data_IF_288636817729
#
_entry.id   IF_288636817729
#
_cell.length_a   1.000
_cell.length_b   1.000
_cell.length_c   1.000
_cell.angle_alpha   90.00
_cell.angle_beta   90.00
_cell.angle_gamma   90.00
#
_symmetry.space_group_name_H-M   'P 1'
#
loop_
_entity.id
_entity.type
_entity.pdbx_description
1 polymer ?
#
# COMPACT_ATOMS: atom_id res chain seq x y z
N UNK A 1 207.06 -5.39 7.35
CA UNK A 1 205.98 -6.77 7.36
C UNK A 1 205.36 -6.76 8.75
N UNK A 2 205.52 -5.96 9.63
CA UNK A 2 204.97 -6.20 10.77
C UNK A 2 203.79 -5.12 11.60
N UNK A 3 204.09 -3.71 10.40
CA UNK A 3 202.75 -2.74 10.69
C UNK A 3 201.27 -3.22 10.33
N UNK A 4 201.48 -4.23 9.06
CA UNK A 4 199.93 -4.51 8.50
C UNK A 4 199.29 -5.72 9.35
N UNK A 5 199.92 -6.07 10.15
CA UNK A 5 199.81 -7.43 11.23
C UNK A 5 198.86 -7.10 12.49
N UNK A 6 199.01 -5.86 12.65
CA UNK A 6 198.70 -4.79 13.99
C UNK A 6 197.50 -4.64 13.78
N UNK A 7 197.05 -3.28 12.13
CA UNK A 7 196.19 -3.29 11.99
C UNK A 7 195.05 -4.28 12.02
N UNK A 8 195.03 -5.31 11.31
CA UNK A 8 194.57 -6.27 11.30
C UNK A 8 193.49 -6.51 12.42
N UNK A 9 194.48 -6.95 13.61
CA UNK A 9 193.87 -7.49 15.13
C UNK A 9 193.36 -6.28 15.51
N UNK A 10 193.42 -5.20 15.22
CA UNK A 10 192.41 -3.96 15.68
C UNK A 10 191.46 -3.88 15.02
N UNK A 11 191.46 -4.33 14.17
CA UNK A 11 190.34 -4.36 13.10
C UNK A 11 189.20 -5.51 13.59
N UNK A 12 189.35 -6.32 13.55
CA UNK A 12 188.64 -7.49 14.22
C UNK A 12 188.11 -7.01 15.53
N UNK A 13 188.69 -6.50 16.24
CA UNK A 13 188.42 -6.47 18.12
C UNK A 13 187.03 -5.44 18.06
N UNK A 14 187.34 -4.26 16.96
CA UNK A 14 186.32 -3.55 16.93
C UNK A 14 184.71 -3.67 16.40
N UNK A 15 185.38 -4.52 15.17
CA UNK A 15 184.21 -5.24 14.15
C UNK A 15 183.30 -6.20 15.17
N UNK A 16 184.02 -7.14 16.36
CA UNK A 16 183.53 -7.43 17.46
C UNK A 16 182.56 -6.73 18.18
N UNK A 17 183.11 -5.85 19.07
CA UNK A 17 182.27 -4.80 19.69
C UNK A 17 181.18 -4.13 19.05
N UNK A 18 181.00 -3.49 17.62
CA UNK A 18 180.34 -3.28 16.89
C UNK A 18 179.03 -4.66 16.73
N UNK A 19 179.62 -5.22 16.57
CA UNK A 19 178.55 -6.80 16.69
C UNK A 19 177.73 -6.67 17.60
N UNK A 20 178.80 -7.01 19.05
CA UNK A 20 178.00 -6.56 20.43
C UNK A 20 176.99 -5.09 20.64
N UNK A 21 177.01 -4.42 20.41
CA UNK A 21 176.58 -3.39 20.53
C UNK A 21 175.31 -3.53 19.21
N UNK A 22 175.36 -4.07 18.30
CA UNK A 22 174.18 -4.35 17.65
C UNK A 22 173.20 -4.91 17.68
N UNK A 23 173.67 -6.28 18.70
CA UNK A 23 173.19 -7.62 18.91
C UNK A 23 172.33 -6.78 20.18
N UNK A 24 172.75 -6.06 20.99
CA UNK A 24 172.29 -5.30 22.16
C UNK A 24 171.01 -4.24 21.95
N UNK A 25 171.06 -3.44 20.98
CA UNK A 25 170.81 -2.29 20.34
C UNK A 25 169.16 -3.62 20.15
N UNK A 26 169.23 -3.95 19.62
CA UNK A 26 168.18 -5.20 18.91
C UNK A 26 167.73 -5.80 19.60
N UNK A 27 168.13 -6.42 20.77
CA UNK A 27 167.83 -7.27 21.58
C UNK A 27 166.80 -6.05 22.65
N UNK A 28 167.29 -4.86 22.93
CA UNK A 28 166.53 -3.90 23.50
C UNK A 28 165.23 -3.40 22.50
N UNK A 29 165.27 -3.32 21.42
CA UNK A 29 164.49 -3.07 20.13
C UNK A 29 163.44 -3.82 20.49
N UNK A 30 163.64 -5.08 20.67
CA UNK A 30 162.65 -6.09 20.63
C UNK A 30 161.47 -6.44 22.22
N UNK A 31 162.20 -6.27 23.23
CA UNK A 31 161.84 -5.94 24.59
C UNK A 31 160.90 -5.07 24.23
N UNK A 32 161.40 -3.58 24.24
CA UNK A 32 160.06 -2.56 24.23
C UNK A 32 159.40 -2.59 23.10
N UNK A 33 159.37 -3.19 22.13
CA UNK A 33 158.16 -3.83 21.20
C UNK A 33 157.04 -4.42 21.63
N UNK A 34 157.76 -5.43 22.55
CA UNK A 34 156.58 -6.70 23.00
C UNK A 34 156.22 -6.14 24.22
N UNK A 35 157.00 -5.23 25.38
CA UNK A 35 156.66 -4.75 26.48
C UNK A 35 154.98 -3.18 25.80
N UNK A 36 155.94 -2.51 24.71
CA UNK A 36 154.68 -1.87 23.94
C UNK A 36 153.18 -2.66 23.88
N UNK A 37 153.79 -3.91 23.09
CA UNK A 37 152.45 -4.25 22.04
C UNK A 37 151.49 -4.98 23.20
N UNK A 38 152.35 -5.53 24.52
CA UNK A 38 151.48 -6.02 25.48
C UNK A 38 150.27 -4.96 26.03
N UNK A 39 150.97 -3.86 26.54
CA UNK A 39 151.12 -2.91 27.31
C UNK A 39 149.16 -2.36 26.73
N UNK A 40 149.58 -2.14 25.34
CA UNK A 40 148.31 -1.76 24.21
C UNK A 40 147.06 -2.48 24.09
N UNK A 41 147.36 -3.73 24.47
CA UNK A 41 146.33 -5.08 24.35
C UNK A 41 145.72 -4.40 25.53
N UNK A 42 146.33 -4.93 26.75
CA UNK A 42 145.75 -4.55 27.68
C UNK A 42 144.68 -3.34 27.96
N UNK A 43 145.62 -2.26 27.49
CA UNK A 43 144.38 -0.80 27.45
C UNK A 43 143.35 -1.14 26.77
N UNK A 44 143.78 -2.04 25.60
CA UNK A 44 142.16 -2.00 24.30
C UNK A 44 141.47 -3.10 25.09
N UNK A 45 141.71 -4.20 25.94
CA UNK A 45 141.10 -5.20 26.59
C UNK A 45 140.04 -4.18 27.72
N UNK A 46 140.90 -3.24 28.88
CA UNK A 46 140.21 -2.69 29.67
C UNK A 46 139.42 -1.57 29.17
N UNK A 47 139.81 -1.34 27.70
CA UNK A 47 138.65 0.11 27.36
C UNK A 47 137.70 -0.49 27.09
N UNK A 48 137.50 -1.67 26.17
CA UNK A 48 136.19 -2.53 25.97
C UNK A 48 135.43 -2.95 27.49
N UNK A 49 136.01 -3.46 27.94
CA UNK A 49 135.27 -3.61 29.24
C UNK A 49 134.61 -2.85 29.63
N UNK A 50 135.38 -1.69 29.85
CA UNK A 50 134.44 -0.21 30.54
C UNK A 50 133.29 -0.40 29.74
N UNK A 51 133.33 0.09 28.57
CA UNK A 51 132.75 0.15 27.14
C UNK A 51 131.27 -0.84 27.32
N UNK A 52 131.67 -2.10 27.79
CA UNK A 52 130.50 -3.44 27.76
C UNK A 52 129.96 -2.75 29.12
N UNK A 53 130.58 -2.32 30.17
CA UNK A 53 129.80 -2.31 31.61
C UNK A 53 128.76 -0.09 31.31
N UNK A 54 129.68 0.26 30.36
CA UNK A 54 128.93 1.69 30.49
C UNK A 54 127.46 1.67 29.36
N UNK A 55 127.21 0.35 28.05
CA UNK A 55 126.59 -0.21 27.82
C UNK A 55 125.37 -0.99 28.37
N UNK A 56 125.98 -1.73 29.03
CA UNK A 56 124.92 -2.51 30.03
C UNK A 56 123.91 -1.69 30.94
N UNK A 57 124.51 -0.78 31.63
CA UNK A 57 123.72 0.44 32.05
C UNK A 57 123.03 1.22 31.83
N UNK A 58 123.64 1.67 30.51
CA UNK A 58 122.75 2.20 29.80
C UNK A 58 121.22 1.39 29.37
N UNK A 59 121.29 0.03 28.84
CA UNK A 59 120.12 -0.76 28.22
C UNK A 59 119.67 -1.01 29.47
N UNK A 60 119.92 -1.61 31.24
CA UNK A 60 118.97 -1.81 32.25
C UNK A 60 118.05 -0.32 32.50
N UNK A 61 118.91 0.62 32.77
CA UNK A 61 118.24 1.96 33.12
C UNK A 61 116.94 2.39 31.56
N UNK A 62 117.26 2.07 30.24
CA UNK A 62 115.83 2.44 29.48
C UNK A 62 115.03 1.44 29.49
N UNK A 63 115.41 -0.06 29.72
CA UNK A 63 114.55 -0.73 30.59
C UNK A 63 113.89 -0.88 31.41
N UNK A 64 114.34 -0.04 32.40
CA UNK A 64 113.55 0.37 33.95
C UNK A 64 112.78 1.29 33.08
N UNK A 65 112.93 2.60 32.88
CA UNK A 65 112.38 3.74 32.43
C UNK A 65 111.42 3.39 31.39
N UNK A 66 111.35 2.56 30.63
CA UNK A 66 110.33 1.92 29.08
C UNK A 66 108.78 1.15 30.18
N UNK A 67 109.46 -0.14 31.00
CA UNK A 67 108.48 -0.54 32.04
C UNK A 67 108.02 0.37 32.77
N UNK A 68 108.25 1.64 33.20
CA UNK A 68 107.68 2.32 34.43
C UNK A 68 106.80 3.11 33.73
N UNK A 69 106.96 3.53 32.24
CA UNK A 69 106.21 4.20 31.30
C UNK A 69 104.92 3.36 30.79
N UNK A 70 105.16 2.16 30.29
CA UNK A 70 103.59 1.41 30.27
C UNK A 70 103.62 1.18 31.68
N UNK A 71 104.34 0.83 32.50
CA UNK A 71 102.88 0.80 33.27
C UNK A 71 102.09 1.75 33.84
N UNK A 72 103.07 3.27 34.19
CA UNK A 72 102.39 4.83 33.82
C UNK A 72 101.67 4.48 33.29
N UNK A 73 101.08 4.26 31.71
CA UNK A 73 100.04 4.36 30.88
C UNK A 73 99.33 3.20 30.98
N UNK A 74 99.42 2.23 31.44
CA UNK A 74 97.98 1.18 31.80
C UNK A 74 97.57 1.50 33.35
N UNK A 75 97.93 2.23 34.03
CA UNK A 75 97.20 2.91 35.16
C UNK A 75 96.32 3.93 34.92
N UNK A 76 96.67 4.79 33.47
CA UNK A 76 96.03 5.74 33.32
C UNK A 76 94.93 5.42 32.13
N UNK A 77 94.92 4.37 31.40
CA UNK A 77 94.09 3.69 31.04
C UNK A 77 92.92 2.85 31.48
N UNK A 78 93.77 2.06 32.71
CA UNK A 78 92.69 1.34 33.92
C UNK A 78 91.50 2.58 34.45
N UNK A 79 92.46 4.10 35.09
CA UNK A 79 91.39 4.85 35.46
C UNK A 79 90.87 5.54 34.83
N UNK A 80 90.75 5.95 33.58
CA UNK A 80 90.32 6.21 32.66
C UNK A 80 88.79 5.21 32.31
N UNK A 81 89.27 4.01 32.05
CA UNK A 81 87.79 3.28 31.52
C UNK A 81 87.32 2.88 33.38
N UNK A 82 87.62 3.35 34.31
CA UNK A 82 86.98 2.68 35.39
C UNK A 82 86.38 4.31 35.85
N UNK A 83 86.68 5.56 35.38
CA UNK A 83 85.88 7.00 35.07
C UNK A 83 84.56 6.48 34.53
N UNK A 84 84.79 5.92 33.10
CA UNK A 84 83.91 5.82 31.90
C UNK A 84 83.02 4.65 32.28
N UNK A 85 82.96 3.77 33.03
CA UNK A 85 82.53 2.56 33.52
C UNK A 85 81.31 3.40 34.72
N UNK A 86 82.35 4.25 34.97
CA UNK A 86 80.99 4.69 36.37
C UNK A 86 80.09 5.87 35.96
N UNK A 87 80.52 6.61 34.74
CA UNK A 87 79.61 7.58 34.26
C UNK A 87 78.56 6.87 33.34
N UNK A 88 78.57 5.83 32.73
CA UNK A 88 77.75 5.02 32.22
C UNK A 88 77.08 4.61 33.21
N UNK A 89 77.55 3.75 33.97
CA UNK A 89 76.22 3.41 34.94
C UNK A 89 75.44 4.51 36.06
N UNK A 90 75.89 5.44 36.30
CA UNK A 90 75.48 7.11 36.93
C UNK A 90 74.61 7.09 35.68
N UNK A 91 74.51 7.24 33.93
CA UNK A 91 73.65 7.64 33.07
C UNK A 91 72.91 6.87 33.15
N UNK A 92 72.65 5.74 33.32
CA UNK A 92 71.66 3.94 32.94
C UNK A 92 71.05 4.70 34.44
N UNK A 93 71.57 4.78 35.37
CA UNK A 93 70.22 4.83 36.47
C UNK A 93 69.72 6.12 36.47
N UNK A 94 69.97 7.44 35.90
CA UNK A 94 69.45 8.87 35.62
C UNK A 94 68.39 8.71 34.75
N UNK A 95 68.68 7.66 33.64
CA UNK A 95 67.95 7.39 32.20
C UNK A 95 66.33 6.16 33.32
N UNK A 96 67.15 5.58 33.97
CA UNK A 96 65.91 4.51 34.01
C UNK A 96 65.03 5.59 35.58
N UNK A 97 65.43 6.54 36.37
CA UNK A 97 64.93 7.16 37.19
C UNK A 97 63.32 8.14 36.22
N UNK A 98 64.66 8.44 34.97
CA UNK A 98 63.68 9.41 35.00
C UNK A 98 62.15 8.21 33.86
N UNK A 99 62.59 7.74 33.38
CA UNK A 99 61.77 7.07 32.45
C UNK A 99 60.45 6.37 34.05
N UNK A 100 60.77 5.75 34.69
CA UNK A 100 60.21 5.48 36.48
C UNK A 100 59.51 7.27 36.29
N UNK A 101 59.65 8.09 36.51
CA UNK A 101 58.89 9.31 36.48
C UNK A 101 57.92 9.46 35.57
N UNK A 102 58.05 9.09 34.35
CA UNK A 102 57.32 9.57 33.39
C UNK A 102 56.42 8.04 32.99
N UNK A 103 56.81 7.20 33.24
CA UNK A 103 55.72 5.87 33.68
C UNK A 103 54.52 6.11 34.89
N UNK A 104 55.32 6.95 35.93
CA UNK A 104 54.37 7.66 36.85
C UNK A 104 53.24 8.23 36.74
N UNK A 105 53.88 9.40 35.88
CA UNK A 105 53.34 10.74 35.46
C UNK A 105 52.23 10.23 34.16
N UNK A 106 52.68 9.74 33.21
CA UNK A 106 51.23 9.33 32.32
C UNK A 106 50.30 8.33 33.39
N UNK A 107 50.71 7.18 34.36
CA UNK A 107 49.81 6.41 35.00
C UNK A 107 48.79 7.58 35.36
N UNK A 108 49.46 8.83 36.13
CA UNK A 108 48.67 9.95 36.80
C UNK A 108 47.57 10.26 36.35
N UNK A 109 48.30 10.89 34.87
CA UNK A 109 47.34 11.81 33.74
C UNK A 109 46.39 11.03 33.31
N UNK A 110 46.48 9.53 32.99
CA UNK A 110 45.70 8.34 32.42
C UNK A 110 44.81 8.22 33.64
N UNK A 111 44.84 8.19 34.63
CA UNK A 111 43.63 7.80 35.95
C UNK A 111 42.91 9.22 36.47
N UNK A 112 43.51 10.20 36.13
CA UNK A 112 42.77 11.81 35.75
C UNK A 112 41.53 11.37 34.70
N UNK A 113 41.99 11.30 33.66
CA UNK A 113 41.14 10.80 32.56
C UNK A 113 40.04 10.32 32.78
N UNK A 114 40.33 9.23 33.12
CA UNK A 114 39.55 7.42 33.53
C UNK A 114 38.18 8.67 34.67
N UNK A 115 39.01 9.10 35.21
CA UNK A 115 37.93 9.86 36.47
C UNK A 115 37.01 10.93 35.65
N UNK A 116 37.40 11.75 34.88
CA UNK A 116 37.09 12.31 34.18
C UNK A 116 36.28 12.06 33.12
N UNK A 117 36.35 10.94 32.32
CA UNK A 117 35.59 9.96 31.38
C UNK A 117 34.03 9.63 32.16
N UNK A 118 34.31 9.01 33.36
CA UNK A 118 33.66 8.68 34.07
C UNK A 118 32.57 9.54 34.46
N UNK A 119 32.86 10.60 34.97
CA UNK A 119 31.99 11.44 35.19
C UNK A 119 31.39 12.29 34.15
N UNK A 120 31.76 12.38 33.15
CA UNK A 120 30.88 12.70 31.70
C UNK A 120 29.96 11.33 31.35
N UNK A 121 30.24 10.46 31.57
CA UNK A 121 29.51 9.61 31.60
C UNK A 121 28.29 9.24 32.22
N UNK A 122 28.70 9.03 33.57
CA UNK A 122 27.38 9.39 34.32
C UNK A 122 26.50 10.58 34.55
N UNK A 123 26.82 11.63 33.79
CA UNK A 123 26.21 12.83 33.19
C UNK A 123 25.34 12.48 32.06
N UNK A 124 26.26 12.03 31.38
CA UNK A 124 25.06 11.36 30.02
C UNK A 124 24.14 10.26 30.30
N UNK A 125 23.93 9.62 30.87
CA UNK A 125 23.37 8.34 31.83
C UNK A 125 22.36 9.44 32.94
N UNK A 126 22.76 10.37 33.74
CA UNK A 126 21.74 11.27 34.53
C UNK A 126 20.63 11.96 32.91
N UNK A 127 21.75 12.30 32.30
CA UNK A 127 21.07 13.20 31.01
C UNK A 127 20.06 12.36 29.80
N UNK A 128 20.20 11.31 29.67
CA UNK A 128 19.27 10.06 29.87
C UNK A 128 18.25 9.15 30.10
N UNK A 129 18.02 9.99 31.78
CA UNK A 129 16.95 9.40 32.16
C UNK A 129 16.40 10.70 32.13
N UNK A 130 17.05 11.91 32.25
CA UNK A 130 16.11 12.91 32.09
C UNK A 130 15.50 12.52 30.77
N UNK A 131 15.84 12.48 29.69
CA UNK A 131 15.49 12.34 28.17
C UNK A 131 14.43 11.24 28.16
N UNK A 132 14.43 10.28 28.59
CA UNK A 132 13.28 9.47 28.92
C UNK A 132 11.78 9.63 29.62
N UNK A 133 12.75 10.41 30.96
CA UNK A 133 11.45 11.01 31.49
C UNK A 133 10.22 12.02 30.68
N UNK A 134 11.38 12.72 30.13
CA UNK A 134 10.94 13.85 28.96
C UNK A 134 9.99 13.33 27.87
N UNK A 135 10.30 12.08 27.03
CA UNK A 135 9.72 11.59 26.32
C UNK A 135 8.13 10.77 26.86
N UNK A 136 8.86 9.76 28.01
CA UNK A 136 7.27 9.59 28.32
C UNK A 136 6.33 10.50 28.76
N UNK A 137 6.84 11.77 28.98
CA UNK A 137 5.93 13.04 29.24
C UNK A 137 5.57 13.33 28.43
N UNK A 138 6.19 13.53 27.47
CA UNK A 138 5.37 14.01 25.83
C UNK A 138 4.70 13.13 25.16
N UNK A 139 4.78 11.60 25.89
CA UNK A 139 4.31 10.60 24.35
C UNK A 139 2.95 10.89 25.45
N UNK A 140 3.21 11.03 27.04
CA UNK A 140 1.79 11.27 27.52
C UNK A 140 0.67 11.94 27.24
N UNK A 141 1.53 13.43 27.36
CA UNK A 141 1.11 14.49 26.93
C UNK A 141 -0.01 14.31 25.10
N UNK A 142 0.80 13.89 24.39
CA UNK A 142 0.25 13.76 23.07
C UNK A 142 -0.84 12.45 23.31
N UNK A 143 -0.63 11.19 23.94
CA UNK A 143 -2.14 10.47 23.82
C UNK A 143 -2.98 11.01 24.54
N UNK A 144 -2.95 11.56 26.04
CA UNK A 144 -4.27 12.76 26.50
C UNK A 144 -4.89 13.56 25.36
N UNK A 145 -4.05 14.20 24.85
CA UNK A 145 -4.55 15.40 23.40
C UNK A 145 -5.23 14.65 22.46
N UNK A 146 -4.96 13.45 21.57
CA UNK A 146 -5.23 12.39 20.59
C UNK A 146 -6.44 12.19 21.23
N UNK A 147 -6.70 11.20 23.21
CA UNK A 147 -7.68 11.14 23.64
C UNK A 147 -9.05 12.29 23.56
N UNK A 148 -8.39 13.80 23.82
CA UNK A 148 -9.56 14.50 24.48
C UNK A 148 -10.12 14.77 22.36
N UNK A 149 -9.39 15.07 21.74
CA UNK A 149 -9.91 14.83 20.53
C UNK A 149 -10.79 13.91 20.12
N UNK A 150 -10.47 12.90 20.41
CA UNK A 150 -11.34 11.74 20.06
C UNK A 150 -12.39 11.94 20.95
N UNK A 151 -12.34 12.11 21.99
CA UNK A 151 -13.86 12.43 22.93
C UNK A 151 -14.55 13.62 22.44
N UNK A 152 -13.89 14.56 21.73
CA UNK A 152 -14.81 15.53 20.71
C UNK A 152 -15.08 15.53 19.32
N UNK A 153 -14.61 14.89 18.85
CA UNK A 153 -15.06 13.97 18.26
C UNK A 153 -16.69 13.35 17.90
N UNK A 154 -15.94 12.15 18.97
CA UNK A 154 -17.52 11.30 19.49
C UNK A 154 -18.83 12.43 20.23
N UNK A 155 -18.16 12.74 21.10
CA UNK A 155 -19.31 14.07 21.11
C UNK A 155 -20.06 14.96 20.52
N UNK A 156 -19.38 15.18 19.65
CA UNK A 156 -19.66 16.01 18.34
C UNK A 156 -20.70 14.91 17.52
N UNK A 157 -20.39 13.76 17.27
CA UNK A 157 -21.51 12.88 16.17
C UNK A 157 -22.41 12.18 17.05
N UNK A 158 -22.21 12.51 18.30
CA UNK A 158 -23.07 11.88 19.13
C UNK A 158 -24.41 13.43 19.12
N UNK A 159 -23.95 14.38 19.42
CA UNK A 159 -24.73 15.81 19.19
C UNK A 159 -25.58 15.46 17.91
N UNK A 160 -24.87 14.72 16.90
CA UNK A 160 -25.49 14.71 15.22
C UNK A 160 -26.44 14.40 15.37
N UNK A 161 -26.23 13.00 15.73
CA UNK A 161 -27.36 12.42 15.85
C UNK A 161 -28.34 12.24 16.58
N UNK A 162 -27.96 13.01 18.15
CA UNK A 162 -29.32 13.27 18.56
C UNK A 162 -29.85 14.52 18.01
N UNK A 163 -29.53 15.34 17.27
CA UNK A 163 -29.94 16.35 16.37
C UNK A 163 -31.09 15.76 15.24
N UNK A 164 -30.31 14.80 14.93
CA UNK A 164 -31.14 14.34 13.59
C UNK A 164 -32.18 13.21 14.16
N UNK A 165 -31.92 13.01 15.09
CA UNK A 165 -32.99 11.94 15.64
C UNK A 165 -34.33 12.92 16.13
N UNK A 166 -34.30 14.04 16.77
CA UNK A 166 -35.04 15.17 17.46
C UNK A 166 -36.03 15.43 16.49
N UNK A 167 -34.92 15.90 15.11
CA UNK A 167 -35.63 16.81 13.90
C UNK A 167 -36.49 15.48 13.00
N UNK A 168 -35.95 14.24 13.23
CA UNK A 168 -36.57 13.22 12.53
C UNK A 168 -38.02 13.09 13.62
N UNK A 169 -38.19 12.36 15.14
CA UNK A 169 -39.24 12.58 16.22
C UNK A 169 -39.91 14.32 15.70
N UNK A 170 -39.36 15.64 15.55
CA UNK A 170 -40.47 16.37 15.25
C UNK A 170 -40.76 16.58 13.78
N UNK A 171 -40.16 16.18 12.70
CA UNK A 171 -41.41 15.87 11.38
C UNK A 171 -41.95 14.71 11.62
N UNK A 172 -41.81 14.09 12.44
CA UNK A 172 -42.62 12.22 12.62
C UNK A 172 -44.32 12.54 13.40
N UNK A 173 -43.94 13.48 14.41
CA UNK A 173 -45.05 14.36 15.38
C UNK A 173 -45.74 15.56 14.21
N UNK A 174 -45.08 16.23 13.95
CA UNK A 174 -45.52 17.28 12.79
C UNK A 174 -46.49 16.54 11.52
N UNK A 175 -45.97 15.31 11.15
CA UNK A 175 -47.20 14.58 10.19
C UNK A 175 -48.08 13.45 11.02
N UNK A 176 -48.35 13.25 12.31
CA UNK A 176 -49.00 12.75 13.33
C UNK A 176 -50.20 13.49 13.29
N UNK A 177 -49.58 14.94 13.54
CA UNK A 177 -50.58 15.32 14.26
C UNK A 177 -51.35 15.98 12.81
N UNK A 178 -50.56 15.99 11.81
CA UNK A 178 -51.86 16.32 10.58
C UNK A 178 -52.40 15.66 10.13
N UNK A 179 -51.89 13.99 9.97
CA UNK A 179 -52.94 13.04 9.79
C UNK A 179 -54.04 13.27 10.92
N UNK A 180 -53.81 13.34 12.06
CA UNK A 180 -55.22 12.70 13.01
C UNK A 180 -56.04 13.80 13.03
N UNK A 181 -55.14 15.75 12.64
CA UNK A 181 -56.45 16.75 12.67
C UNK A 181 -57.10 16.49 11.77
N UNK A 182 -56.27 15.41 10.19
CA UNK A 182 -57.11 15.65 9.04
C UNK A 182 -57.84 14.36 9.13
N UNK A 183 -57.82 13.41 9.28
CA UNK A 183 -58.61 12.02 10.46
C UNK A 183 -59.72 12.97 11.44
N UNK A 184 -59.93 13.51 12.25
CA UNK A 184 -60.60 13.90 12.76
C UNK A 184 -61.48 15.45 12.17
N UNK A 185 -61.19 16.16 11.19
CA UNK A 185 -61.60 16.66 10.69
C UNK A 185 -62.78 16.46 9.34
N UNK A 186 -62.31 15.09 9.08
CA UNK A 186 -63.17 13.90 8.30
C UNK A 186 -64.14 13.41 8.70
N UNK A 187 -63.60 12.96 9.95
CA UNK A 187 -64.93 12.25 10.60
C UNK A 187 -66.45 13.32 11.36
N UNK A 188 -65.49 14.88 11.93
CA UNK A 188 -66.52 15.62 12.18
C UNK A 188 -67.19 16.06 10.55
N UNK A 189 -66.63 16.23 9.33
CA UNK A 189 -67.28 16.37 8.37
C UNK A 189 -68.48 15.41 7.91
N UNK A 190 -68.40 13.77 8.04
CA UNK A 190 -68.76 13.54 8.27
C UNK A 190 -69.70 13.06 8.90
N UNK A 191 -69.47 13.33 10.20
CA UNK A 191 -70.71 13.64 11.45
C UNK A 191 -71.80 14.52 11.01
N UNK A 192 -71.35 15.85 10.69
CA UNK A 192 -72.33 16.96 9.83
C UNK A 192 -73.17 16.57 8.79
N UNK A 193 -72.57 15.66 7.78
CA UNK A 193 -73.05 15.56 6.68
C UNK A 193 -74.01 14.13 7.09
N UNK A 194 -74.06 13.59 7.99
CA UNK A 194 -75.50 12.53 8.52
C UNK A 194 -75.82 12.89 9.12
N UNK A 195 -75.59 14.35 9.83
CA UNK A 195 -76.47 15.23 10.78
C UNK A 195 -78.27 15.99 9.84
N UNK A 196 -77.05 16.31 8.68
CA UNK A 196 -77.97 16.80 7.55
C UNK A 196 -78.69 16.19 6.74
N UNK A 197 -78.26 14.88 6.21
CA UNK A 197 -79.09 13.80 5.91
C UNK A 197 -80.12 13.53 6.89
N UNK A 198 -79.65 13.44 8.08
CA UNK A 198 -81.38 13.03 9.28
C UNK A 198 -81.76 14.62 9.19
N UNK A 199 -81.26 15.33 9.16
CA UNK A 199 -82.69 16.55 9.53
C UNK A 199 -83.35 16.89 7.95
N UNK A 200 -82.61 16.50 6.61
CA UNK A 200 -83.50 16.72 5.25
C UNK A 200 -84.33 15.61 5.37
N UNK A 201 -84.28 14.12 5.97
CA UNK A 201 -85.18 13.01 6.00
C UNK A 201 -86.16 13.47 6.92
N UNK A 202 -85.99 13.93 8.01
CA UNK A 202 -86.67 14.39 9.06
C UNK A 202 -88.03 15.38 8.76
N UNK A 203 -87.24 16.13 7.94
CA UNK A 203 -87.98 17.54 7.09
C UNK A 203 -89.14 17.25 5.89
N UNK A 204 -88.43 15.99 5.35
CA UNK A 204 -89.34 15.03 4.01
C UNK A 204 -90.20 14.69 4.66
N UNK A 205 -90.20 13.80 5.81
CA UNK A 205 -90.88 13.41 6.72
C UNK A 205 -92.39 14.12 7.05
N UNK A 206 -91.87 15.01 7.89
CA UNK A 206 -92.77 16.26 8.30
C UNK A 206 -93.35 16.96 7.28
N UNK A 207 -92.96 17.06 6.07
CA UNK A 207 -93.51 18.04 4.91
C UNK A 207 -94.66 17.10 4.26
N UNK A 208 -94.34 15.53 3.88
CA UNK A 208 -94.75 14.58 3.47
C UNK A 208 -96.23 14.01 4.68
N UNK A 209 -96.12 14.33 5.96
CA UNK A 209 -97.25 14.30 7.31
C UNK A 209 -98.12 15.36 7.44
N UNK A 210 -97.54 16.81 6.94
CA UNK A 210 -98.47 17.75 6.39
C UNK A 210 -99.46 17.70 5.50
N UNK A 211 -98.37 17.04 4.32
CA UNK A 211 -99.68 16.65 2.98
C UNK A 211 -100.14 15.91 2.74
N UNK A 212 -100.07 15.02 3.65
CA UNK A 212 -101.23 13.94 4.05
C UNK A 212 -102.42 14.22 4.67
N UNK A 213 -101.91 14.93 5.84
CA UNK A 213 -102.80 15.43 6.51
C UNK A 213 -103.73 16.65 5.71
N UNK A 214 -102.83 17.59 5.43
CA UNK A 214 -103.70 18.03 3.95
C UNK A 214 -104.98 17.55 2.92
N UNK A 215 -104.32 16.41 2.77
CA UNK A 215 -104.94 15.52 1.90
C UNK A 215 -105.70 14.49 2.50
N UNK A 216 -105.33 14.15 3.70
CA UNK A 216 -106.96 13.81 4.42
C UNK A 216 -108.30 14.97 5.07
N UNK A 217 -107.92 15.99 5.40
CA UNK A 217 -108.60 17.35 5.42
C UNK A 217 -109.02 17.82 3.96
N UNK A 218 -109.23 17.58 2.96
CA UNK A 218 -109.12 17.78 1.47
C UNK A 218 -110.16 16.69 1.24
N UNK A 219 -109.41 15.28 1.65
CA UNK A 219 -110.20 14.01 1.26
C UNK A 219 -112.03 14.00 2.33
N UNK A 220 -111.89 14.21 3.60
CA UNK A 220 -112.65 15.25 4.15
C UNK A 220 -113.81 16.11 4.23
N UNK A 221 -113.32 17.34 3.33
CA UNK A 221 -113.76 18.26 3.05
C UNK A 221 -114.75 17.87 1.85
N UNK A 222 -113.94 17.16 0.80
CA UNK A 222 -114.24 16.65 -0.23
C UNK A 222 -115.50 15.35 0.02
N UNK A 223 -115.24 14.71 0.86
CA UNK A 223 -115.90 14.20 1.46
C UNK A 223 -117.49 14.35 1.49
N UNK A 224 -117.42 15.75 2.98
CA UNK A 224 -118.32 16.47 3.27
C UNK A 224 -119.11 17.12 1.58
N UNK A 225 -118.27 17.61 0.99
CA UNK A 225 -119.06 18.51 -0.61
C UNK A 225 -119.51 17.17 -1.37
N UNK A 226 -119.05 15.91 -1.74
CA UNK A 226 -119.66 14.95 -2.54
C UNK A 226 -120.37 14.44 -1.65
N UNK A 227 -120.71 14.34 -0.50
CA UNK A 227 -122.13 13.87 0.98
C UNK A 227 -123.06 14.88 0.09
N UNK A 228 -122.82 16.50 -0.72
CA UNK A 228 -124.21 16.91 -0.89
C UNK A 228 -124.44 16.72 -2.36
N UNK A 229 -122.92 16.51 -3.12
CA UNK A 229 -123.35 16.17 -4.46
C UNK A 229 -123.73 14.52 -4.78
N UNK A 230 -123.74 13.52 -4.11
CA UNK A 230 -124.58 12.27 -3.83
C UNK A 230 -125.93 12.57 -4.45
N UNK A 231 -126.33 13.52 -4.16
CA UNK A 231 -127.76 13.56 -4.80
C UNK A 231 -128.07 13.97 -6.20
N UNK A 232 -127.03 14.17 -7.00
CA UNK A 232 -126.48 14.68 -8.40
C UNK A 232 -125.94 13.76 -8.99
N UNK A 233 -124.76 12.79 -8.21
CA UNK A 233 -123.74 12.03 -8.88
C UNK A 233 -124.98 10.59 -9.30
N UNK A 234 -125.55 10.21 -8.85
CA UNK A 234 -126.46 9.29 -9.04
C UNK A 234 -127.16 9.35 -10.59
N UNK A 235 -126.94 10.48 -11.37
CA UNK A 235 -128.14 10.54 -12.74
C UNK A 235 -126.46 10.52 -13.60
N UNK A 236 -125.18 10.80 -13.13
CA UNK A 236 -123.91 11.14 -13.80
C UNK A 236 -123.35 9.91 -13.98
N UNK A 237 -123.24 9.06 -13.47
CA UNK A 237 -122.85 7.73 -13.61
C UNK A 237 -123.18 6.75 -14.75
N UNK A 238 -124.58 6.99 -15.33
CA UNK A 238 -124.94 6.11 -16.12
C UNK A 238 -124.12 6.79 -17.47
N UNK A 239 -123.71 7.87 -17.59
CA UNK A 239 -123.24 8.15 -18.97
C UNK A 239 -121.13 8.04 -19.04
N UNK A 240 -120.88 7.85 -17.74
CA UNK A 240 -119.41 7.24 -17.54
C UNK A 240 -119.08 5.96 -17.83
N UNK A 241 -120.26 4.96 -17.40
CA UNK A 241 -119.78 3.97 -18.34
C UNK A 241 -119.23 3.25 -19.35
N UNK A 242 -119.79 4.17 -20.59
CA UNK A 242 -119.61 4.20 -21.93
C UNK A 242 -118.20 4.82 -22.58
N UNK A 243 -117.54 5.54 -21.82
CA UNK A 243 -115.81 6.27 -21.75
C UNK A 243 -115.24 5.19 -21.20
N UNK A 244 -115.50 4.47 -20.42
CA UNK A 244 -114.28 3.31 -20.12
C UNK A 244 -113.68 2.37 -21.14
N UNK A 245 -114.40 1.70 -22.00
CA UNK A 245 -114.64 0.89 -23.02
C UNK A 245 -113.66 1.78 -24.21
N UNK A 246 -113.27 2.69 -24.32
CA UNK A 246 -112.47 3.34 -25.21
C UNK A 246 -111.16 3.21 -24.41
N UNK A 247 -110.60 3.37 -23.50
CA UNK A 247 -109.44 3.89 -22.62
C UNK A 247 -108.33 2.43 -22.72
N UNK A 248 -108.94 1.08 -22.70
CA UNK A 248 -108.03 0.00 -22.55
C UNK A 248 -107.09 -0.64 -24.32
N UNK A 249 -107.46 0.08 -25.18
CA UNK A 249 -106.77 0.25 -26.28
C UNK A 249 -105.71 0.54 -26.54
N UNK A 250 -105.43 1.93 -25.79
CA UNK A 250 -104.06 3.00 -25.89
C UNK A 250 -102.88 2.13 -24.79
N UNK A 251 -103.79 1.32 -23.84
CA UNK A 251 -102.68 0.37 -22.91
C UNK A 251 -101.64 -0.32 -23.45
N UNK A 252 -102.56 -1.25 -24.90
CA UNK A 252 -101.81 -2.35 -25.42
C UNK A 252 -100.57 -1.91 -25.97
N UNK A 253 -100.70 -1.02 -27.13
CA UNK A 253 -99.91 0.15 -28.01
C UNK A 253 -98.49 -0.02 -27.08
N UNK A 254 -98.75 1.03 -25.66
CA UNK A 254 -97.36 1.00 -24.65
C UNK A 254 -97.01 0.03 -24.49
N UNK A 255 -97.29 -0.89 -24.06
CA UNK A 255 -96.51 -2.44 -23.74
C UNK A 255 -95.71 -2.89 -24.71
N UNK A 256 -96.00 -3.02 -26.11
CA UNK A 256 -95.08 -3.50 -27.14
C UNK A 256 -94.03 -2.39 -27.33
N UNK A 257 -94.20 -1.15 -27.68
CA UNK A 257 -92.94 -0.19 -27.07
C UNK A 257 -91.54 -0.40 -26.18
N UNK A 258 -92.24 -0.36 -25.19
CA UNK A 258 -91.33 -1.03 -23.92
C UNK A 258 -90.56 -2.51 -24.23
N UNK A 259 -90.86 -3.50 -24.78
CA UNK A 259 -90.25 -4.79 -25.07
C UNK A 259 -89.04 -4.44 -25.85
N UNK A 260 -89.73 -3.36 -26.85
CA UNK A 260 -88.47 -3.76 -28.13
C UNK A 260 -87.40 -3.01 -27.52
N UNK A 261 -87.49 -1.91 -26.46
CA UNK A 261 -86.38 -0.79 -26.42
C UNK A 261 -85.79 -1.39 -24.84
N UNK A 262 -86.32 -2.66 -24.42
CA UNK A 262 -85.59 -3.71 -23.24
C UNK A 262 -84.79 -4.10 -24.24
N UNK A 263 -84.52 -4.66 -25.10
CA UNK A 263 -83.69 -6.01 -26.26
C UNK A 263 -82.55 -4.79 -26.83
N UNK A 264 -82.79 -4.02 -26.88
CA UNK A 264 -81.31 -2.99 -26.99
C UNK A 264 -80.32 -2.43 -26.40
N UNK A 265 -81.27 -2.21 -25.21
CA UNK A 265 -80.29 -1.94 -24.43
C UNK A 265 -79.52 -2.95 -23.44
N UNK A 266 -79.93 -4.37 -23.33
CA UNK A 266 -79.02 -5.71 -23.25
C UNK A 266 -78.16 -6.15 -24.62
N UNK A 267 -78.56 -5.97 -25.69
CA UNK A 267 -77.15 -6.09 -26.38
C UNK A 267 -76.10 -5.00 -26.52
N UNK A 268 -76.04 -3.92 -25.69
CA UNK A 268 -75.13 -2.73 -25.81
C UNK A 268 -74.71 -2.91 -24.53
N UNK A 269 -75.66 -3.26 -23.33
CA UNK A 269 -74.49 -4.15 -22.18
C UNK A 269 -73.64 -4.84 -22.48
N UNK A 270 -73.76 -6.05 -23.61
CA UNK A 270 -73.21 -6.85 -23.45
C UNK A 270 -71.92 -6.61 -24.01
N UNK A 271 -72.22 -5.56 -25.14
CA UNK A 271 -70.74 -5.34 -26.15
C UNK A 271 -69.97 -4.43 -25.53
N UNK A 272 -70.46 -3.63 -24.44
CA UNK A 272 -69.47 -2.89 -23.45
C UNK A 272 -68.65 -3.90 -22.40
N UNK A 273 -69.27 -4.77 -22.09
CA UNK A 273 -68.97 -5.57 -21.37
C UNK A 273 -67.47 -6.59 -21.77
N UNK A 274 -67.91 -6.69 -23.18
CA UNK A 274 -66.88 -7.84 -24.16
C UNK A 274 -65.61 -6.74 -24.18
N UNK A 275 -65.65 -5.17 -24.31
CA UNK A 275 -64.37 -4.07 -24.28
C UNK A 275 -63.99 -3.69 -23.16
N UNK A 276 -64.39 -4.38 -22.08
CA UNK A 276 -64.02 -4.15 -20.66
C UNK A 276 -62.88 -4.99 -20.24
N UNK A 277 -63.08 -6.43 -20.44
CA UNK A 277 -62.14 -7.23 -20.28
C UNK A 277 -60.69 -7.77 -20.55
N UNK A 278 -60.20 -6.24 -21.01
CA UNK A 278 -58.57 -6.83 -21.84
C UNK A 278 -57.52 -6.30 -21.02
N UNK A 279 -58.46 -5.06 -20.43
CA UNK A 279 -57.47 -4.09 -19.25
C UNK A 279 -57.42 -5.16 -17.66
N UNK A 280 -58.10 -6.21 -17.38
CA UNK A 280 -58.14 -6.66 -16.41
C UNK A 280 -57.35 -7.91 -16.22
N UNK A 281 -57.32 -8.16 -17.99
CA UNK A 281 -56.30 -9.65 -17.80
C UNK A 281 -54.70 -9.46 -17.94
N UNK A 282 -54.33 -8.01 -18.48
CA UNK A 282 -52.72 -7.64 -18.46
C UNK A 282 -52.28 -7.48 -16.92
N UNK A 283 -53.15 -6.92 -15.87
CA UNK A 283 -52.99 -6.47 -14.98
C UNK A 283 -52.46 -8.01 -14.11
N UNK A 284 -53.54 -8.32 -14.30
CA UNK A 284 -53.97 -9.80 -13.45
C UNK A 284 -52.26 -10.90 -13.69
N UNK A 285 -52.00 -10.96 -15.28
CA UNK A 285 -51.05 -11.86 -15.45
C UNK A 285 -49.50 -10.88 -15.17
N UNK A 286 -49.73 -9.57 -14.95
CA UNK A 286 -48.48 -8.98 -14.72
C UNK A 286 -48.62 -9.71 -13.06
N UNK A 287 -49.82 -9.47 -11.78
CA UNK A 287 -49.25 -9.77 -10.92
C UNK A 287 -48.99 -11.01 -10.57
N UNK A 288 -49.13 -11.98 -11.42
CA UNK A 288 -49.05 -13.50 -11.51
C UNK A 288 -47.72 -13.74 -11.96
N UNK A 289 -47.16 -12.86 -12.90
CA UNK A 289 -45.63 -12.99 -13.40
C UNK A 289 -44.88 -12.29 -11.92
N UNK A 290 -45.21 -11.50 -11.43
CA UNK A 290 -44.38 -10.74 -10.30
C UNK A 290 -44.44 -11.83 -9.27
N UNK A 291 -45.86 -12.46 -8.84
CA UNK A 291 -45.24 -13.02 -7.84
C UNK A 291 -44.47 -14.09 -8.23
N UNK A 292 -44.52 -14.92 -9.17
CA UNK A 292 -44.05 -15.99 -9.92
C UNK A 292 -42.37 -15.39 -9.76
N UNK A 293 -41.75 -14.14 -9.95
CA UNK A 293 -40.70 -14.14 -9.86
C UNK A 293 -40.16 -13.85 -8.72
N UNK A 294 -40.85 -12.92 -7.09
CA UNK A 294 -40.59 -13.20 -6.28
C UNK A 294 -40.35 -13.97 -5.74
N UNK A 295 -40.92 -15.21 -6.10
CA UNK A 295 -41.04 -16.56 -5.63
C UNK A 295 -39.61 -17.27 -5.96
N UNK A 296 -39.73 -17.49 -6.90
CA UNK A 296 -38.64 -17.90 -7.53
C UNK A 296 -37.03 -17.13 -6.81
N UNK A 297 -37.07 -16.27 -6.97
CA UNK A 297 -35.79 -15.23 -6.20
C UNK A 297 -35.87 -15.39 -4.76
N UNK A 298 -36.83 -15.34 -3.79
CA UNK A 298 -36.91 -16.24 -2.61
C UNK A 298 -36.11 -17.62 -2.50
N UNK A 299 -36.63 -18.45 -2.94
CA UNK A 299 -36.09 -19.67 -3.49
C UNK A 299 -34.82 -19.72 -3.57
N UNK A 300 -34.16 -18.91 -4.99
CA UNK A 300 -32.79 -18.77 -4.96
C UNK A 300 -32.09 -18.22 -3.82
N UNK A 301 -32.45 -17.09 -2.97
CA UNK A 301 -32.05 -16.52 -1.91
C UNK A 301 -31.57 -18.19 -0.21
N UNK A 302 -33.22 -18.58 -0.78
CA UNK A 302 -32.84 -19.59 0.36
C UNK A 302 -31.17 -20.39 0.13
N UNK A 303 -31.59 -21.27 -0.95
CA UNK A 303 -30.90 -22.09 -1.64
C UNK A 303 -29.24 -21.79 -1.65
N UNK A 304 -29.18 -20.15 -1.62
CA UNK A 304 -27.86 -19.46 -1.28
C UNK A 304 -27.27 -19.53 -0.32
N UNK A 305 -28.30 -19.45 0.86
CA UNK A 305 -27.87 -19.16 2.45
C UNK A 305 -27.64 -20.60 2.70
N UNK A 306 -28.69 -21.83 1.85
CA UNK A 306 -28.10 -22.89 2.68
C UNK A 306 -26.53 -23.85 2.16
N UNK A 307 -26.49 -22.99 0.90
CA UNK A 307 -24.67 -23.28 0.51
C UNK A 307 -23.90 -22.95 1.01
N UNK A 308 -24.06 -21.34 1.68
CA UNK A 308 -23.46 -20.73 2.56
C UNK A 308 -22.72 -21.09 4.07
N UNK A 309 -24.11 -21.36 4.18
CA UNK A 309 -23.95 -22.28 5.58
C UNK A 309 -23.30 -23.82 5.56
N UNK A 310 -23.57 -24.47 4.77
CA UNK A 310 -22.78 -25.87 3.80
C UNK A 310 -21.55 -25.53 3.72
N UNK A 311 -21.12 -24.86 3.25
CA UNK A 311 -19.74 -24.14 2.59
C UNK A 311 -19.09 -23.74 3.83
N UNK A 312 -19.81 -22.94 5.08
CA UNK A 312 -19.04 -22.49 5.46
C UNK A 312 -18.87 -23.51 7.03
N UNK A 313 -19.84 -24.65 7.19
CA UNK A 313 -19.41 -25.73 7.52
C UNK A 313 -18.28 -26.35 7.18
N UNK A 314 -18.36 -26.85 6.01
CA UNK A 314 -17.04 -27.49 5.13
C UNK A 314 -16.09 -26.92 5.85
N UNK A 315 -15.86 -25.81 5.43
CA UNK A 315 -14.99 -24.93 5.75
C UNK A 315 -14.09 -25.31 6.86
N UNK A 316 -14.82 -24.72 7.98
CA UNK A 316 -15.32 -24.84 9.34
C UNK A 316 -13.99 -26.41 9.76
N UNK A 317 -15.07 -27.53 9.46
CA UNK A 317 -14.88 -28.59 9.60
C UNK A 317 -13.19 -28.97 8.92
N UNK A 318 -12.85 -28.38 7.67
CA UNK A 318 -11.72 -28.28 7.08
C UNK A 318 -10.27 -27.71 7.84
N UNK A 319 -11.14 -26.69 8.39
CA UNK A 319 -9.83 -26.31 9.19
C UNK A 319 -9.80 -26.41 10.64
N UNK A 320 -10.86 -27.56 11.24
CA UNK A 320 -11.02 -28.04 12.26
C UNK A 320 -9.96 -29.50 12.27
N UNK A 321 -9.85 -30.08 11.20
CA UNK A 321 -9.11 -31.12 10.85
C UNK A 321 -7.65 -30.76 9.72
N UNK A 322 -7.24 -30.01 9.41
CA UNK A 322 -5.98 -29.06 8.82
C UNK A 322 -4.95 -29.08 9.88
N UNK A 323 -3.92 -29.62 9.42
CA UNK A 323 -2.91 -29.69 10.57
C UNK A 323 -2.15 -28.45 9.62
N UNK A 324 -2.28 -26.99 10.20
CA UNK A 324 -1.49 -26.32 9.48
C UNK A 324 -0.29 -25.49 10.00
N UNK A 325 0.52 -25.79 9.65
CA UNK A 325 2.25 -25.39 9.83
C UNK A 325 2.53 -24.03 9.57
N UNK A 326 1.89 -23.13 10.35
CA UNK A 326 2.39 -21.85 9.05
C UNK A 326 4.07 -21.10 10.19
N UNK A 327 4.98 -21.39 9.16
CA UNK A 327 6.23 -21.15 9.19
C UNK A 327 6.70 -19.51 8.89
N UNK A 328 6.40 -18.77 9.91
CA UNK A 328 6.65 -17.41 10.30
C UNK A 328 5.98 -16.73 9.15
N UNK A 329 5.29 -15.49 9.90
CA UNK A 329 5.54 -13.88 10.24
C UNK A 329 5.23 -13.12 8.83
N UNK A 330 4.44 -13.42 8.04
CA UNK A 330 4.65 -12.21 6.97
C UNK A 330 2.33 -12.38 6.76
N UNK A 331 1.70 -11.27 7.63
CA UNK A 331 0.35 -10.96 7.85
C UNK A 331 -0.62 -11.13 6.07
N UNK A 332 0.80 -10.80 5.03
CA UNK A 332 0.31 -10.83 3.84
C UNK A 332 -0.62 -12.33 3.18
N UNK A 333 0.25 -13.60 3.61
CA UNK A 333 -0.68 -14.63 2.79
C UNK A 333 -1.58 -15.01 3.59
N UNK A 334 -2.60 -14.76 4.67
CA UNK A 334 -3.77 -14.85 5.05
C UNK A 334 -4.79 -14.00 4.37
N UNK A 335 -4.22 -12.55 4.17
CA UNK A 335 -5.02 -11.38 3.29
C UNK A 335 -5.25 -11.93 1.72
N UNK A 336 -4.01 -12.50 1.59
CA UNK A 336 -4.34 -12.83 -0.49
C UNK A 336 -5.26 -14.20 -0.24
N UNK A 337 -5.34 -14.88 0.54
CA UNK A 337 -6.30 -16.09 0.52
C UNK A 337 -7.80 -15.54 0.40
N UNK A 338 -7.96 -14.74 1.68
CA UNK A 338 -9.14 -14.28 1.90
C UNK A 338 -9.71 -13.47 0.74
N UNK A 339 -9.09 -12.53 0.29
CA UNK A 339 -9.38 -11.55 -1.01
C UNK A 339 -9.32 -12.24 -2.10
N UNK A 340 -8.28 -13.63 -2.09
CA UNK A 340 -8.64 -14.19 -3.52
C UNK A 340 -10.27 -15.31 -3.77
N UNK A 341 -10.42 -15.38 -2.40
CA UNK A 341 -11.75 -15.97 -2.73
C UNK A 341 -12.69 -14.71 -2.31
N UNK A 342 -12.86 -13.71 -1.75
CA UNK A 342 -13.79 -12.95 -1.93
C UNK A 342 -13.87 -11.57 -3.40
N UNK A 343 -13.13 -11.72 -3.90
CA UNK A 343 -12.52 -11.21 -5.30
C UNK A 343 -13.41 -11.83 -6.68
N UNK A 344 -13.09 -13.51 -6.49
CA UNK A 344 -13.74 -14.14 -7.39
C UNK A 344 -15.01 -14.21 -7.53
N UNK A 345 -15.82 -13.80 -6.13
CA UNK A 345 -17.45 -14.16 -5.83
C UNK A 345 -17.72 -12.41 -6.74
N UNK A 346 -16.83 -11.43 -6.51
CA UNK A 346 -17.60 -10.08 -6.48
C UNK A 346 -17.76 -9.68 -7.94
N UNK A 347 -16.54 -10.49 -8.81
CA UNK A 347 -16.52 -10.28 -10.30
C UNK A 347 -17.74 -10.92 -10.69
N UNK A 348 -17.98 -12.31 -10.26
CA UNK A 348 -19.07 -13.02 -10.68
C UNK A 348 -20.55 -12.47 -10.61
N UNK A 349 -20.99 -11.56 -9.14
CA UNK A 349 -21.52 -10.93 -9.03
C UNK A 349 -21.88 -9.64 -10.02
N UNK A 350 -21.08 -8.91 -10.29
CA UNK A 350 -20.99 -8.34 -11.21
C UNK A 350 -21.19 -8.43 -12.79
N UNK A 351 -20.82 -9.52 -13.00
CA UNK A 351 -20.89 -9.70 -14.47
C UNK A 351 -22.97 -10.25 -14.69
N UNK A 352 -23.26 -10.90 -13.88
CA UNK A 352 -24.61 -11.28 -13.65
C UNK A 352 -25.36 -9.96 -13.51
N UNK A 353 -25.47 -9.69 -12.56
CA UNK A 353 -26.32 -8.32 -12.15
C UNK A 353 -26.24 -6.95 -13.23
N UNK A 354 -24.84 -6.63 -14.05
CA UNK A 354 -24.89 -5.42 -14.54
C UNK A 354 -25.69 -5.46 -15.56
N UNK A 355 -26.73 -4.83 -15.70
CA UNK A 355 -27.73 -4.45 -16.99
C UNK A 355 -27.11 -4.20 -18.13
N UNK A 356 -25.98 -3.41 -17.74
CA UNK A 356 -25.17 -2.65 -18.56
C UNK A 356 -24.16 -3.50 -19.60
N UNK A 357 -23.59 -4.59 -18.92
CA UNK A 357 -22.71 -6.08 -19.40
C UNK A 357 -23.60 -6.79 -20.18
N UNK A 358 -24.91 -7.04 -19.59
CA UNK A 358 -26.28 -8.23 -20.30
C UNK A 358 -26.28 -6.99 -21.40
N UNK A 359 -26.56 -5.85 -21.38
CA UNK A 359 -26.92 -5.53 -22.68
C UNK A 359 -26.17 -5.33 -23.45
N UNK A 360 -24.44 -5.53 -23.52
CA UNK A 360 -23.49 -5.39 -24.19
C UNK A 360 -23.47 -7.13 -24.65
N UNK A 361 -23.84 -7.56 -23.94
CA UNK A 361 -23.93 -9.23 -24.27
C UNK A 361 -24.74 -9.54 -25.28
N UNK A 362 -26.16 -9.17 -24.69
CA UNK A 362 -27.61 -9.06 -25.57
C UNK A 362 -27.60 -8.46 -27.03
N UNK A 363 -26.71 -7.27 -27.21
CA UNK A 363 -26.48 -6.83 -28.13
C UNK A 363 -25.56 -7.26 -29.44
N UNK A 364 -24.61 -7.85 -28.37
CA UNK A 364 -23.64 -8.60 -29.33
C UNK A 364 -23.88 -10.11 -29.94
N UNK A 365 -24.39 -10.83 -28.86
CA UNK A 365 -24.92 -12.17 -29.13
C UNK A 365 -26.54 -12.18 -30.02
N UNK A 366 -27.48 -11.38 -30.01
CA UNK A 366 -28.35 -11.35 -30.84
C UNK A 366 -28.42 -10.73 -32.09
N UNK A 367 -27.28 -10.98 -32.68
CA UNK A 367 -27.05 -10.86 -34.34
C UNK A 367 -27.60 -10.75 -35.63
N UNK A 368 -29.33 -11.16 -35.10
CA UNK A 368 -29.67 -11.51 -36.45
C UNK A 368 -30.90 -10.64 -36.52
N UNK A 369 -31.60 -10.33 -35.93
CA UNK A 369 -33.04 -9.45 -36.05
C UNK A 369 -31.92 -7.78 -35.82
N UNK A 370 -31.06 -7.55 -35.60
CA UNK A 370 -30.71 -5.84 -35.25
C UNK A 370 -30.29 -5.64 -36.77
N UNK A 371 -29.89 -6.91 -36.90
CA UNK A 371 -29.02 -6.59 -38.85
C UNK A 371 -30.04 -6.65 -39.45
N UNK A 372 -31.38 -7.02 -39.80
CA UNK A 372 -32.31 -7.22 -40.70
C UNK A 372 -33.07 -5.41 -39.82
N UNK A 373 -32.95 -5.11 -38.95
CA UNK A 373 -34.06 -3.83 -38.93
C UNK A 373 -32.95 -2.44 -39.44
N UNK A 374 -31.28 -3.09 -39.33
CA UNK A 374 -30.39 -2.20 -39.57
C UNK A 374 -30.60 -1.85 -41.23
N UNK A 375 -30.50 -2.85 -41.83
CA UNK A 375 -30.70 -3.30 -43.41
C UNK A 375 -32.05 -2.65 -44.21
N UNK A 376 -33.15 -2.87 -43.40
CA UNK A 376 -34.53 -1.81 -43.39
C UNK A 376 -34.38 -0.54 -43.65
N UNK A 377 -33.66 -0.04 -42.37
CA UNK A 377 -33.77 1.40 -42.33
C UNK A 377 -32.71 1.83 -43.15
N UNK A 378 -31.74 1.33 -43.92
CA UNK A 378 -31.02 1.77 -45.24
C UNK A 378 -31.84 1.30 -45.64
N UNK A 379 -32.28 0.87 -46.64
CA UNK A 379 -33.09 0.72 -47.99
C UNK A 379 -34.14 1.66 -47.86
N UNK A 380 -34.83 1.89 -46.87
CA UNK A 380 -35.88 2.72 -46.78
C UNK A 380 -35.05 4.42 -46.98
N UNK A 381 -34.11 4.61 -46.41
CA UNK A 381 -33.47 5.75 -46.77
C UNK A 381 -32.85 6.04 -48.01
N UNK A 382 -32.56 4.73 -48.41
CA UNK A 382 -32.31 4.96 -50.18
C UNK A 382 -33.24 4.50 -51.34
N UNK A 383 -34.77 4.75 -50.85
CA UNK A 383 -35.87 4.43 -51.24
C UNK A 383 -35.58 3.66 -52.40
N UNK A 384 -35.18 2.19 -51.34
CA UNK A 384 -35.27 0.99 -51.98
C UNK A 384 -36.91 0.41 -52.31
N UNK A 385 -37.57 -0.07 -53.22
CA UNK A 385 -39.17 -0.20 -52.74
C UNK A 385 -38.97 -1.86 -52.44
N UNK A 386 -40.11 -2.27 -51.68
CA UNK A 386 -39.96 -4.21 -50.82
C UNK A 386 -39.58 -4.76 -52.75
N UNK A 387 -40.66 -4.29 -53.44
CA UNK A 387 -40.30 -5.25 -54.93
C UNK A 387 -39.04 -5.41 -55.43
N UNK A 388 -38.14 -4.56 -55.19
CA UNK A 388 -36.70 -5.04 -55.71
C UNK A 388 -36.00 -5.70 -54.98
N UNK A 389 -36.48 -5.88 -53.52
CA UNK A 389 -36.06 -7.11 -52.75
C UNK A 389 -35.99 -8.50 -52.66
N UNK A 390 -37.00 -8.83 -53.21
CA UNK A 390 -37.91 -10.30 -53.30
C UNK A 390 -36.66 -11.33 -54.57
N UNK A 391 -35.73 -10.76 -54.95
CA UNK A 391 -35.08 -11.71 -55.93
C UNK A 391 -33.25 -11.04 -56.02
N UNK A 392 -32.86 -10.36 -54.23
CA UNK A 392 -31.88 -10.43 -53.87
C UNK A 392 -31.35 -10.76 -52.87
N UNK A 393 -29.98 -11.31 -52.87
CA UNK A 393 -29.68 -11.58 -51.55
C UNK A 393 -29.41 -10.16 -50.83
N UNK A 394 -28.64 -10.39 -49.53
CA UNK A 394 -28.59 -9.63 -48.58
C UNK A 394 -27.14 -9.30 -48.69
N UNK A 395 -26.27 -9.83 -49.25
CA UNK A 395 -25.21 -9.24 -49.77
C UNK A 395 -24.75 -8.55 -51.54
N UNK A 396 -26.21 -8.60 -52.07
CA UNK A 396 -26.53 -8.23 -53.31
C UNK A 396 -27.27 -6.55 -52.63
N UNK A 397 -27.70 -6.77 -52.14
CA UNK A 397 -28.48 -5.91 -51.60
C UNK A 397 -27.77 -4.88 -50.78
N UNK A 398 -26.85 -4.88 -49.92
CA UNK A 398 -26.28 -4.00 -49.02
C UNK A 398 -24.76 -3.91 -50.04
N UNK A 399 -24.23 -4.36 -51.36
CA UNK A 399 -24.06 -3.94 -52.53
C UNK A 399 -24.29 -2.83 -53.28
N UNK A 400 -25.66 -3.04 -53.86
CA UNK A 400 -26.34 -1.67 -54.21
C UNK A 400 -26.59 -0.74 -53.46
N UNK A 401 -27.01 -1.05 -52.29
CA UNK A 401 -26.96 0.07 -51.41
C UNK A 401 -25.85 0.93 -51.38
N UNK A 402 -24.89 0.40 -51.35
CA UNK A 402 -23.03 1.13 -51.19
C UNK A 402 -22.66 1.66 -52.94
N UNK A 403 -23.54 1.00 -53.71
CA UNK A 403 -22.94 1.95 -54.87
C UNK A 403 -24.02 3.37 -54.89
N UNK A 404 -25.47 3.34 -54.28
CA UNK A 404 -26.08 4.10 -54.54
C UNK A 404 -25.60 5.45 -53.08
N UNK A 405 -25.40 4.96 -52.17
CA UNK A 405 -24.77 5.91 -51.10
C UNK A 405 -24.10 6.80 -51.61
N UNK A 406 -24.40 7.90 -51.65
CA UNK A 406 -23.63 9.12 -51.89
C UNK A 406 -23.00 9.71 -50.67
N UNK A 407 -22.76 9.52 -49.56
CA UNK A 407 -22.11 9.66 -47.93
C UNK A 407 -20.87 8.74 -47.97
N UNK A 408 -20.05 8.67 -47.88
CA UNK A 408 -18.64 8.40 -47.57
C UNK A 408 -18.41 7.35 -46.10
N UNK A 409 -19.46 7.82 -45.30
CA UNK A 409 -19.91 7.40 -43.63
C UNK A 409 -20.95 6.18 -44.27
N UNK A 410 -22.03 6.36 -44.64
CA UNK A 410 -22.97 5.35 -44.82
C UNK A 410 -22.44 4.42 -45.98
N UNK A 411 -21.25 5.00 -46.91
CA UNK A 411 -20.34 3.62 -47.18
C UNK A 411 -19.87 2.81 -46.05
N UNK A 412 -19.32 3.45 -45.36
CA UNK A 412 -18.27 2.44 -44.38
C UNK A 412 -19.20 1.57 -43.27
N UNK A 413 -20.86 2.31 -42.71
CA UNK A 413 -21.52 2.05 -42.18
C UNK A 413 -22.55 0.32 -42.62
N UNK A 414 -22.31 0.37 -44.29
CA UNK A 414 -22.70 -0.61 -45.06
C UNK A 414 -21.60 -1.72 -45.68
N UNK A 415 -20.07 -1.15 -45.47
CA UNK A 415 -19.07 -2.66 -45.05
C UNK A 415 -19.08 -3.32 -44.29
N UNK A 416 -19.50 -2.59 -43.60
CA UNK A 416 -19.98 -3.23 -41.68
C UNK A 416 -20.81 -3.83 -41.83
N UNK A 417 -21.73 -3.05 -42.12
CA UNK A 417 -23.11 -4.63 -42.51
C UNK A 417 -23.11 -5.66 -43.30
N UNK A 418 -21.89 -5.54 -44.47
CA UNK A 418 -21.27 -6.83 -45.03
C UNK A 418 -20.57 -7.97 -44.56
N UNK A 419 -19.66 -6.76 -44.36
CA UNK A 419 -19.04 -8.01 -43.07
C UNK A 419 -19.57 -8.70 -42.31
N UNK A 420 -20.39 -8.26 -41.48
CA UNK A 420 -21.20 -9.01 -40.28
C UNK A 420 -21.86 -10.32 -41.00
N UNK A 421 -22.56 -9.50 -42.29
CA UNK A 421 -23.74 -10.92 -42.71
C UNK A 421 -22.86 -12.22 -43.21
N UNK A 422 -21.33 -11.58 -43.81
CA UNK A 422 -20.53 -12.28 -44.02
C UNK A 422 -20.84 -13.80 -43.02
N UNK A 423 -20.04 -13.14 -41.86
CA UNK A 423 -19.40 -13.51 -40.55
C UNK A 423 -20.97 -14.45 -40.14
N UNK A 424 -21.99 -13.94 -39.85
CA UNK A 424 -23.34 -14.36 -40.01
C UNK A 424 -23.69 -15.56 -40.68
N UNK A 425 -23.12 -15.17 -41.36
CA UNK A 425 -23.66 -17.03 -43.02
C UNK A 425 -24.95 -16.29 -43.51
N UNK A 426 -25.60 -15.02 -43.28
CA UNK A 426 -26.81 -14.35 -43.75
C UNK A 426 -26.51 -13.76 -45.04
N UNK A 427 -25.22 -13.74 -45.79
CA UNK A 427 -24.96 -13.15 -46.89
C UNK A 427 -25.74 -13.88 -48.11
N UNK A 428 -25.91 -14.95 -48.38
CA UNK A 428 -27.23 -15.73 -48.91
C UNK A 428 -28.41 -15.74 -48.94
N UNK A 429 -28.82 -15.32 -47.84
CA UNK A 429 -30.45 -15.19 -47.50
C UNK A 429 -30.90 -14.27 -48.18
N UNK A 430 -32.09 -14.51 -48.93
CA UNK A 430 -32.89 -14.17 -49.22
C UNK A 430 -33.25 -12.21 -48.47
N UNK A 431 -33.52 -10.92 -49.35
CA UNK A 431 -33.52 -9.90 -48.39
C UNK A 431 -34.78 -9.69 -48.30
N UNK A 432 -35.83 -10.07 -49.00
CA UNK A 432 -37.18 -9.85 -48.74
C UNK A 432 -37.70 -10.48 -47.07
N UNK A 433 -36.98 -11.33 -46.73
CA UNK A 433 -36.96 -12.13 -45.43
C UNK A 433 -36.89 -10.93 -44.08
N UNK A 434 -35.82 -9.76 -44.43
CA UNK A 434 -35.72 -8.68 -44.15
C UNK A 434 -36.85 -7.83 -43.62
N UNK A 435 -37.90 -7.68 -44.46
CA UNK A 435 -39.25 -7.10 -44.57
C UNK A 435 -40.61 -7.71 -43.89
N UNK A 436 -40.17 -9.54 -44.39
CA UNK A 436 -41.40 -10.33 -43.89
C UNK A 436 -41.91 -10.32 -41.77
N UNK A 437 -40.87 -9.61 -41.28
CA UNK A 437 -40.92 -9.97 -39.73
C UNK A 437 -42.05 -8.81 -39.12
N UNK A 438 -43.07 -8.47 -39.59
CA UNK A 438 -43.82 -7.79 -39.15
C UNK A 438 -45.21 -7.88 -39.59
N UNK A 439 -45.43 -9.66 -40.26
CA UNK A 439 -46.77 -9.77 -40.73
C UNK A 439 -47.28 -11.22 -39.35
N UNK A 440 -46.55 -11.36 -38.53
CA UNK A 440 -47.15 -12.12 -37.47
C UNK A 440 -47.46 -11.27 -35.94
#
# INVERSE_FOLDING_TARGET
KTIKKQDVEAREAILVLERQQAEAEEKQAREIAEVKSRERAEVEIIAQQQKLRAEQARIATDEEIQIAEENRMRQVIVAQKSKERTAAVEQERVEKDRALEEVERLRIVTLADIEKEKAVEVQKKDIQDVIRDRVIVERAVVEEEEKIKDAREFAAAERQKQVAIKEAEMKAQQELVKTVQAAEAAKKAAAFQADEKIMIADATRGAAERETDAKKMFAEAAQAEHAAEGLAEAQVLSAKAEALEKQGTVEASVMKQKAAAESEGITMKAEAMKLFDGVGREHEEFKLRLNKEKEIELQAIRVQAEIAEQQAKLVGESLKSARIDIVGGDTNFFDKIVNSITNGKSVDRIVNNSRVLTGIKDAFLDDENHLFDQIRNYAARLGIDANDLKNLSIAALIGRMISIADNEGIKGELQKLLSLANRSGLSGANAGRAFELEAT
#
